data_IF_839185919012
#
_entry.id   IF_839185919012
#
_cell.length_a   1.000
_cell.length_b   1.000
_cell.length_c   1.000
_cell.angle_alpha   90.00
_cell.angle_beta   90.00
_cell.angle_gamma   90.00
#
_symmetry.space_group_name_H-M   'P 1'
#
loop_
_entity.id
_entity.type
_entity.pdbx_description
1 polymer ?
#
# COMPACT_ATOMS: atom_id res chain seq x y z
N UNK A 1 -41.46 14.30 64.62
CA UNK A 1 -41.90 13.31 64.24
C UNK A 1 -41.13 12.79 62.94
N UNK A 2 -40.49 13.26 61.91
CA UNK A 2 -40.26 13.04 60.65
C UNK A 2 -38.71 11.91 60.89
N UNK A 3 -38.38 11.50 61.35
CA UNK A 3 -36.77 10.64 61.52
C UNK A 3 -37.22 9.21 61.06
N UNK A 4 -38.20 8.49 61.58
CA UNK A 4 -38.63 6.78 60.73
C UNK A 4 -38.49 6.83 59.15
N UNK A 5 -39.21 8.03 58.81
CA UNK A 5 -39.50 7.85 57.03
C UNK A 5 -38.31 8.06 56.29
N UNK A 6 -36.98 9.05 56.59
CA UNK A 6 -35.82 8.79 56.22
C UNK A 6 -35.28 7.50 56.37
N UNK A 7 -35.02 6.98 57.35
CA UNK A 7 -34.42 5.66 57.71
C UNK A 7 -34.54 4.16 56.74
N UNK A 8 -36.29 4.59 56.78
CA UNK A 8 -36.65 3.52 56.12
C UNK A 8 -36.38 3.41 54.17
N UNK A 9 -36.31 4.63 53.97
CA UNK A 9 -35.67 5.34 52.49
C UNK A 9 -34.36 4.68 52.54
N UNK A 10 -33.51 5.25 53.09
CA UNK A 10 -32.25 4.71 53.08
C UNK A 10 -31.98 3.34 53.21
N UNK A 11 -32.66 2.37 53.74
CA UNK A 11 -33.05 1.11 54.16
C UNK A 11 -33.56 0.49 52.55
N UNK A 12 -34.28 0.79 52.27
CA UNK A 12 -34.98 0.10 50.97
C UNK A 12 -34.03 0.85 49.49
N UNK A 13 -33.35 1.94 49.75
CA UNK A 13 -32.32 2.02 48.27
C UNK A 13 -31.45 1.23 48.75
N UNK A 14 -30.35 0.73 49.86
CA UNK A 14 -29.59 -0.17 50.23
C UNK A 14 -30.36 -1.69 49.48
N UNK A 15 -31.34 -1.76 49.87
CA UNK A 15 -32.13 -3.20 49.19
C UNK A 15 -32.17 -3.44 48.05
N UNK A 16 -32.87 -2.32 47.67
CA UNK A 16 -32.53 -2.19 45.88
C UNK A 16 -31.15 -2.60 45.27
N UNK A 17 -29.68 -1.99 46.15
CA UNK A 17 -28.22 -2.12 45.31
C UNK A 17 -28.12 -3.52 45.32
N UNK A 18 -28.29 -4.22 46.44
CA UNK A 18 -28.30 -5.79 46.61
C UNK A 18 -28.77 -6.78 46.28
N UNK A 19 -29.06 -7.04 44.79
CA UNK A 19 -29.49 -8.07 44.36
C UNK A 19 -28.51 -7.90 42.97
N UNK A 20 -27.31 -8.24 42.77
CA UNK A 20 -26.80 -8.79 41.30
C UNK A 20 -26.88 -10.11 41.65
N UNK A 21 -28.16 -10.68 41.11
CA UNK A 21 -27.97 -11.72 41.60
C UNK A 21 -28.21 -12.36 39.92
N UNK A 22 -27.99 -11.88 39.03
CA UNK A 22 -28.25 -12.07 37.45
C UNK A 22 -26.66 -12.58 37.06
N UNK A 23 -25.71 -13.31 37.56
CA UNK A 23 -24.72 -12.88 37.11
C UNK A 23 -24.24 -14.19 35.62
N UNK A 24 -25.53 -15.16 35.91
CA UNK A 24 -25.38 -16.19 34.56
C UNK A 24 -26.46 -15.03 33.42
N UNK A 25 -27.08 -14.52 33.23
CA UNK A 25 -27.16 -12.93 32.17
C UNK A 25 -26.30 -12.69 31.66
N UNK A 26 -25.49 -11.69 32.67
CA UNK A 26 -24.10 -11.03 32.38
C UNK A 26 -23.92 -11.78 31.78
N UNK A 27 -22.76 -13.22 32.47
CA UNK A 27 -22.12 -13.97 31.29
C UNK A 27 -22.19 -14.67 30.04
N UNK A 28 -24.07 -14.73 29.71
CA UNK A 28 -24.54 -14.66 28.76
C UNK A 28 -24.37 -13.55 27.76
N UNK A 29 -24.36 -12.57 28.52
CA UNK A 29 -24.06 -11.41 27.24
C UNK A 29 -22.84 -10.87 27.07
N UNK A 30 -21.55 -11.32 28.02
CA UNK A 30 -20.50 -11.63 28.10
C UNK A 30 -19.75 -12.33 27.21
N UNK A 31 -20.50 -13.58 27.13
CA UNK A 31 -19.89 -14.48 25.95
C UNK A 31 -20.94 -14.36 23.99
N UNK A 32 -22.04 -13.60 24.41
CA UNK A 32 -21.96 -13.23 23.14
C UNK A 32 -21.71 -12.22 22.79
N UNK A 33 -21.11 -11.03 23.50
CA UNK A 33 -20.52 -9.78 22.68
C UNK A 33 -19.01 -10.95 22.00
N UNK A 34 -18.08 -11.50 23.16
CA UNK A 34 -17.35 -12.29 22.89
C UNK A 34 -17.54 -13.19 21.25
N UNK A 35 -18.55 -13.56 21.23
CA UNK A 35 -18.99 -14.28 20.18
C UNK A 35 -19.37 -13.14 18.66
N UNK A 36 -19.61 -12.09 18.90
CA UNK A 36 -19.73 -10.70 18.36
C UNK A 36 -18.52 -10.70 17.53
N UNK A 37 -17.75 -10.23 18.31
CA UNK A 37 -15.95 -9.84 18.19
C UNK A 37 -15.77 -11.00 17.61
N UNK A 38 -15.72 -12.16 17.77
CA UNK A 38 -15.02 -13.25 17.01
C UNK A 38 -15.37 -13.09 14.96
N UNK A 39 -17.23 -13.24 15.21
CA UNK A 39 -17.53 -13.23 14.00
C UNK A 39 -17.33 -11.85 13.59
N UNK A 40 -17.22 -10.81 14.12
CA UNK A 40 -16.83 -9.30 13.12
C UNK A 40 -14.98 -9.58 13.15
N UNK A 41 -14.05 -10.39 13.66
CA UNK A 41 -13.13 -10.70 13.10
C UNK A 41 -12.80 -11.86 12.34
N UNK A 42 -13.54 -13.02 12.21
CA UNK A 42 -13.55 -13.78 11.35
C UNK A 42 -14.20 -13.00 9.82
N UNK A 43 -15.22 -12.31 9.84
CA UNK A 43 -15.48 -11.96 8.57
C UNK A 43 -14.68 -10.75 7.93
N UNK A 44 -13.63 -9.85 8.68
CA UNK A 44 -13.13 -9.38 8.46
C UNK A 44 -11.74 -9.78 7.81
N UNK A 45 -11.38 -10.69 8.38
CA UNK A 45 -10.02 -11.78 7.83
C UNK A 45 -10.88 -12.37 6.32
N UNK A 46 -11.87 -13.07 6.34
CA UNK A 46 -12.55 -13.48 5.19
C UNK A 46 -12.81 -12.64 4.19
N UNK A 47 -13.13 -11.17 4.59
CA UNK A 47 -12.80 -9.80 3.42
C UNK A 47 -11.82 -9.75 2.77
N UNK A 48 -10.68 -9.65 3.73
CA UNK A 48 -9.42 -9.92 3.37
C UNK A 48 -8.91 -10.74 2.62
N UNK A 49 -8.61 -12.20 2.68
CA UNK A 49 -8.85 -13.29 1.93
C UNK A 49 -9.55 -12.93 0.60
N UNK A 50 -10.65 -13.12 0.29
CA UNK A 50 -11.16 -12.75 -0.80
C UNK A 50 -11.02 -11.41 -1.76
N UNK A 51 -10.50 -10.44 -0.94
CA UNK A 51 -10.08 -9.55 -2.21
C UNK A 51 -8.33 -9.64 -2.90
N UNK A 52 -7.51 -10.58 -1.96
CA UNK A 52 -6.28 -10.98 -2.25
C UNK A 52 -6.67 -12.04 -3.60
N UNK A 53 -7.70 -12.90 -3.49
CA UNK A 53 -8.20 -13.95 -4.11
C UNK A 53 -8.69 -13.04 -5.57
N UNK A 54 -9.33 -12.02 -5.67
CA UNK A 54 -9.74 -11.46 -6.68
C UNK A 54 -8.47 -11.14 -7.24
N UNK A 55 -7.41 -10.96 -6.70
CA UNK A 55 -5.99 -10.09 -7.56
C UNK A 55 -5.26 -11.18 -7.61
N UNK A 56 -5.85 -12.37 -7.32
CA UNK A 56 -4.42 -13.73 -7.56
C UNK A 56 -4.43 -13.81 -9.04
N UNK A 57 -5.01 -13.20 -9.72
CA UNK A 57 -4.97 -12.68 -11.47
C UNK A 57 -4.05 -12.73 -12.08
N UNK A 58 -3.21 -11.61 -11.04
CA UNK A 58 -1.98 -10.61 -11.38
C UNK A 58 -0.89 -11.80 -11.27
N UNK A 59 0.33 -11.42 -12.98
CA UNK A 59 1.17 -12.24 -12.95
C UNK A 59 1.86 -12.01 -11.48
N UNK A 60 3.67 -12.88 -12.08
CA UNK A 60 4.53 -12.92 -10.89
C UNK A 60 5.20 -11.14 -11.32
N UNK A 61 5.59 -10.51 -10.36
CA UNK A 61 6.33 -9.09 -10.63
C UNK A 61 7.73 -9.44 -11.56
N UNK A 62 7.61 -9.11 -12.66
CA UNK A 62 8.88 -8.49 -13.15
C UNK A 62 10.32 -8.48 -12.28
N UNK A 63 11.21 -9.71 -12.62
CA UNK A 63 12.38 -9.16 -12.06
C UNK A 63 13.25 -8.52 -13.15
N UNK A 64 14.21 -8.30 -12.53
CA UNK A 64 15.75 -7.55 -13.30
C UNK A 64 16.13 -8.46 -14.29
N UNK A 65 16.48 -8.00 -15.91
CA UNK A 65 16.89 -9.15 -16.85
C UNK A 65 18.56 -10.06 -16.29
N UNK A 66 18.98 -8.86 -15.75
CA UNK A 66 20.27 -9.33 -15.12
C UNK A 66 20.10 -10.15 -13.69
N UNK A 67 19.54 -10.47 -13.21
CA UNK A 67 19.18 -10.89 -11.89
C UNK A 67 19.24 -12.52 -11.61
N UNK A 68 19.84 -13.07 -12.35
CA UNK A 68 20.41 -14.39 -13.30
C UNK A 68 21.36 -14.68 -12.31
N UNK A 69 22.10 -14.06 -11.36
CA UNK A 69 23.16 -14.67 -10.63
C UNK A 69 22.87 -14.40 -9.17
N UNK A 70 23.15 -14.96 -8.47
CA UNK A 70 23.46 -15.12 -6.94
C UNK A 70 22.51 -14.04 -5.94
N UNK A 71 22.05 -14.41 -5.17
CA UNK A 71 21.12 -13.40 -4.30
C UNK A 71 22.33 -12.23 -3.78
N UNK A 72 22.43 -11.22 -4.29
CA UNK A 72 23.09 -9.94 -3.89
C UNK A 72 22.72 -9.66 -2.52
N UNK A 73 23.70 -9.45 -1.46
CA UNK A 73 23.50 -8.89 -0.27
C UNK A 73 23.42 -7.38 -0.55
N UNK A 74 22.11 -7.06 0.44
CA UNK A 74 21.89 -5.42 0.32
C UNK A 74 22.87 -5.08 0.51
N UNK A 75 23.73 -3.65 -0.42
CA UNK A 75 24.63 -2.95 -0.14
C UNK A 75 25.74 -2.85 -1.37
N UNK A 76 26.00 -2.99 -2.45
CA UNK A 76 26.94 -2.75 -3.15
C UNK A 76 26.40 -2.21 -4.89
N UNK A 77 27.14 -0.65 -4.41
CA UNK A 77 26.39 0.27 -5.81
C UNK A 77 27.45 0.06 -6.75
N UNK A 78 27.43 -1.02 -8.15
CA UNK A 78 27.71 -1.34 -9.05
C UNK A 78 27.42 -0.44 -10.19
N UNK A 79 27.85 1.21 -10.60
CA UNK A 79 28.08 1.55 -11.86
C UNK A 79 27.76 1.31 -12.91
N UNK A 80 26.71 0.93 -13.63
CA UNK A 80 26.74 1.07 -15.27
C UNK A 80 26.67 2.42 -16.26
N UNK A 81 27.19 2.89 -17.34
CA UNK A 81 27.16 3.99 -18.01
C UNK A 81 26.03 3.63 -19.19
N UNK A 82 24.81 4.51 -18.78
CA UNK A 82 24.06 4.52 -19.75
C UNK A 82 23.34 5.99 -20.27
N UNK A 83 22.50 6.12 -21.00
CA UNK A 83 22.16 7.29 -21.58
C UNK A 83 22.09 8.46 -20.45
N UNK A 84 22.17 9.62 -20.82
CA UNK A 84 21.94 10.95 -20.26
C UNK A 84 20.39 10.68 -19.04
N UNK A 85 19.55 10.37 -19.34
CA UNK A 85 18.34 9.71 -18.56
C UNK A 85 18.20 8.56 -17.91
N UNK A 86 19.68 7.59 -18.13
CA UNK A 86 20.00 6.49 -17.39
C UNK A 86 20.74 6.50 -16.08
N UNK A 87 20.51 6.12 -14.99
CA UNK A 87 21.44 6.49 -13.62
C UNK A 87 19.97 7.75 -13.01
N UNK A 88 19.05 8.04 -13.08
CA UNK A 88 18.45 8.69 -12.26
C UNK A 88 17.85 7.82 -11.30
N UNK A 89 18.29 8.62 -10.04
CA UNK A 89 18.08 7.74 -8.94
C UNK A 89 16.96 8.73 -7.87
N UNK A 90 16.10 7.88 -6.86
CA UNK A 90 14.98 8.92 -5.99
C UNK A 90 15.37 6.95 -4.99
N UNK A 91 15.53 8.01 -3.62
CA UNK A 91 15.69 7.51 -2.53
C UNK A 91 14.24 7.84 -1.44
N UNK A 92 13.67 7.34 -1.09
CA UNK A 92 12.06 6.96 -0.13
C UNK A 92 11.17 6.03 0.19
N UNK A 93 9.91 6.51 0.13
CA UNK A 93 9.14 5.54 0.05
C UNK A 93 8.34 5.64 -0.32
N UNK A 94 8.26 4.21 -0.94
CA UNK A 94 6.79 3.47 -1.66
C UNK A 94 5.37 3.54 -0.79
N UNK A 95 4.02 4.14 -1.27
CA UNK A 95 2.99 3.95 -0.83
C UNK A 95 2.48 3.11 -0.94
N UNK A 96 2.45 2.53 -1.83
CA UNK A 96 1.43 1.32 -2.83
C UNK A 96 1.15 0.95 -4.30
N UNK A 97 0.59 0.61 -4.99
CA UNK A 97 -0.20 0.68 -5.84
C UNK A 97 -1.67 0.17 -6.26
N UNK A 98 -2.55 1.18 -6.89
CA UNK A 98 -3.64 0.89 -7.21
C UNK A 98 -3.87 0.57 -8.72
N UNK A 99 -4.88 0.56 -9.00
CA UNK A 99 -5.67 0.73 -10.48
C UNK A 99 -5.24 1.93 -10.97
N UNK A 100 -4.73 2.02 -12.27
CA UNK A 100 -4.76 3.32 -12.57
C UNK A 100 -6.07 4.46 -12.77
N UNK A 101 -5.68 5.32 -12.40
CA UNK A 101 -7.09 6.26 -12.28
C UNK A 101 -7.97 6.03 -10.96
N UNK A 102 -7.96 4.97 -10.44
CA UNK A 102 -8.70 4.70 -9.19
C UNK A 102 -7.60 4.66 -7.75
N UNK A 103 -7.47 5.77 -7.55
CA UNK A 103 -6.53 5.92 -6.58
C UNK A 103 -7.22 5.30 -4.94
N UNK A 104 -8.05 4.67 -4.58
CA UNK A 104 -8.74 4.42 -3.61
C UNK A 104 -9.00 2.76 -3.78
N UNK A 105 -8.57 2.23 -4.87
CA UNK A 105 -8.71 0.89 -5.29
C UNK A 105 -6.93 -0.05 -5.40
N UNK A 106 -6.41 0.02 -3.77
CA UNK A 106 -5.55 -0.59 -3.67
C UNK A 106 -5.27 -2.03 -4.06
N UNK A 107 -4.29 -2.36 -4.78
CA UNK A 107 -3.72 -3.75 -5.07
C UNK A 107 -2.98 -4.35 -4.04
N UNK A 108 -3.34 -5.42 -3.33
CA UNK A 108 -2.85 -6.17 -2.10
C UNK A 108 -1.52 -7.16 -2.65
N UNK A 109 -2.13 -7.71 -3.83
CA UNK A 109 -1.52 -9.07 -4.01
C UNK A 109 0.15 -8.42 -4.95
N UNK A 110 0.85 -9.72 -4.92
CA UNK A 110 2.36 -9.61 -4.84
C UNK A 110 3.14 -8.73 -4.30
N UNK A 111 2.65 -7.83 -3.04
CA UNK A 111 3.32 -7.66 -2.01
C UNK A 111 3.22 -5.85 -2.61
N UNK A 112 2.40 -5.57 -3.54
CA UNK A 112 2.18 -3.98 -3.92
C UNK A 112 1.21 -3.45 -3.58
N UNK A 113 0.68 -3.66 -2.39
CA UNK A 113 0.10 -3.29 -1.34
C UNK A 113 0.72 -2.57 -0.01
N UNK A 114 2.05 -3.31 0.13
CA UNK A 114 2.72 -2.65 1.23
C UNK A 114 3.44 -2.05 0.97
N UNK A 115 3.58 -0.78 2.26
CA UNK A 115 4.66 0.92 2.39
C UNK A 115 6.25 0.59 2.74
N UNK A 116 6.65 0.34 2.00
CA UNK A 116 8.02 0.14 2.61
C UNK A 116 8.98 1.61 2.23
N UNK A 117 10.53 1.75 2.27
CA UNK A 117 11.29 2.15 1.90
C UNK A 117 11.89 1.61 0.80
N UNK A 118 11.84 2.55 -0.28
CA UNK A 118 12.09 2.30 -1.64
C UNK A 118 13.46 3.06 -2.41
N UNK A 119 14.08 2.27 -2.92
CA UNK A 119 15.29 3.10 -4.07
C UNK A 119 15.07 2.54 -5.51
N UNK A 120 14.34 4.06 -5.92
CA UNK A 120 14.38 3.94 -7.53
C UNK A 120 15.50 3.93 -8.39
N UNK A 121 16.16 3.11 -9.16
CA UNK A 121 17.18 3.57 -10.11
C UNK A 121 16.39 3.56 -11.83
N UNK A 122 16.35 4.54 -12.45
CA UNK A 122 15.83 4.90 -13.54
C UNK A 122 17.02 3.99 -14.52
N UNK A 123 16.96 2.91 -15.71
CA UNK A 123 17.92 2.38 -16.67
C UNK A 123 17.67 2.61 -17.82
N UNK A 124 17.73 2.35 -18.71
CA UNK A 124 17.37 2.09 -20.26
C UNK A 124 16.25 1.21 -20.30
N UNK A 125 16.56 -0.07 -19.47
CA UNK A 125 15.50 -1.23 -19.37
C UNK A 125 14.32 -1.10 -18.78
N UNK A 126 14.34 -0.18 -18.16
CA UNK A 126 13.12 0.48 -16.91
C UNK A 126 13.90 0.73 -15.32
N UNK A 127 12.83 1.29 -14.79
CA UNK A 127 12.80 1.43 -13.45
C UNK A 127 13.10 0.30 -12.44
N UNK A 128 14.54 -0.03 -11.68
CA UNK A 128 14.59 -0.86 -10.90
C UNK A 128 13.65 -0.16 -9.42
N UNK A 129 13.36 -1.20 -8.60
CA UNK A 129 12.69 -0.37 -7.99
C UNK A 129 12.90 -1.28 -6.05
N UNK A 130 13.58 -1.11 -5.56
CA UNK A 130 14.32 -1.82 -4.44
C UNK A 130 13.52 -1.09 -3.47
N UNK A 131 13.65 -2.26 -2.44
CA UNK A 131 12.31 -1.92 -1.54
C UNK A 131 13.14 -3.37 0.14
N UNK A 132 14.25 -2.11 0.80
CA UNK A 132 14.48 -3.15 1.83
C UNK A 132 13.51 -3.42 2.69
N UNK A 133 13.25 -4.90 3.55
CA UNK A 133 12.04 -5.74 4.26
C UNK A 133 10.73 -5.85 3.31
N UNK A 134 11.20 -5.81 1.91
CA UNK A 134 9.46 -5.82 1.14
C UNK A 134 10.28 -6.54 0.26
N UNK A 135 9.15 -7.20 -0.66
CA UNK A 135 9.32 -7.63 -1.96
C UNK A 135 10.17 -6.91 -3.43
N UNK A 136 11.03 -7.06 -3.76
CA UNK A 136 11.67 -6.02 -5.03
C UNK A 136 11.18 -6.32 -6.08
N UNK A 137 10.66 -5.11 -7.14
CA UNK A 137 9.99 -5.23 -8.29
C UNK A 137 10.93 -4.52 -9.22
N UNK A 138 10.44 -5.02 -10.72
CA UNK A 138 11.11 -4.52 -12.11
C UNK A 138 9.67 -3.71 -12.96
N UNK A 139 9.59 -3.03 -13.35
CA UNK A 139 9.23 -2.14 -14.47
C UNK A 139 9.64 -2.07 -15.46
N UNK A 140 9.56 -2.76 -16.39
CA UNK A 140 10.32 -2.55 -18.00
C UNK A 140 9.42 -1.45 -18.53
N UNK A 141 10.52 -1.10 -19.82
CA UNK A 141 10.55 0.02 -20.26
C UNK A 141 9.37 0.11 -21.04
N UNK A 142 8.90 -1.15 -21.71
CA UNK A 142 8.02 -1.02 -22.26
C UNK A 142 6.81 -1.15 -21.76
N UNK A 143 6.78 -1.50 -20.62
CA UNK A 143 5.63 -1.84 -19.71
C UNK A 143 5.28 -0.29 -19.12
N UNK A 144 6.10 0.97 -19.06
CA UNK A 144 5.77 2.17 -18.96
C UNK A 144 4.71 2.89 -19.64
N UNK A 145 4.04 3.70 -19.20
CA UNK A 145 2.72 3.99 -19.78
C UNK A 145 2.79 5.96 -19.09
N UNK A 146 3.57 6.38 -18.77
CA UNK A 146 4.01 7.94 -17.76
C UNK A 146 4.15 7.59 -16.12
N UNK A 147 4.02 8.78 -15.64
CA UNK A 147 4.55 9.33 -14.66
C UNK A 147 3.81 10.86 -14.83
N UNK A 148 3.16 11.18 -13.32
CA UNK A 148 2.85 12.35 -13.25
C UNK A 148 3.34 12.59 -11.61
N UNK A 149 3.11 13.94 -11.31
CA UNK A 149 2.62 14.41 -9.87
C UNK A 149 0.95 14.15 -9.69
N UNK A 150 1.29 14.25 -8.45
CA UNK A 150 -0.31 13.72 -7.43
C UNK A 150 -0.05 14.04 -6.13
N UNK A 151 -1.29 14.08 -5.72
CA UNK A 151 -1.61 14.40 -3.82
C UNK A 151 -1.69 12.80 -3.25
N UNK A 152 -2.13 11.69 -4.22
CA UNK A 152 -3.33 10.98 -3.52
C UNK A 152 -3.12 9.63 -4.00
N UNK A 153 -2.44 8.79 -3.41
CA UNK A 153 -2.81 7.37 -3.59
C UNK A 153 -3.44 6.21 -2.99
N UNK A 154 -3.60 4.94 -2.55
CA UNK A 154 -4.09 4.10 -1.88
C UNK A 154 -4.87 4.88 -0.62
N UNK A 155 -5.69 5.51 -0.81
CA UNK A 155 -6.38 6.07 0.50
C UNK A 155 -5.45 6.73 1.13
N UNK A 156 -4.43 7.48 0.73
CA UNK A 156 -3.03 8.22 1.29
C UNK A 156 -3.03 9.75 0.32
N UNK A 157 -3.46 11.40 1.41
CA UNK A 157 -3.25 12.31 1.09
C UNK A 157 -2.40 12.77 1.47
N UNK A 158 -1.31 13.46 0.75
CA UNK A 158 -0.41 14.36 1.28
C UNK A 158 -0.66 15.78 0.38
N UNK A 159 0.54 16.75 0.61
CA UNK A 159 0.08 18.14 0.31
C UNK A 159 0.36 17.72 -1.72
N UNK A 160 0.20 18.61 -2.11
CA UNK A 160 0.46 18.61 -3.58
C UNK A 160 1.56 18.45 -4.68
N UNK A 161 1.87 17.73 -5.53
CA UNK A 161 3.24 17.13 -5.86
C UNK A 161 3.87 16.42 -4.82
N UNK A 162 3.17 15.87 -3.81
CA UNK A 162 4.49 15.13 -2.93
C UNK A 162 4.03 13.51 -3.15
N UNK A 163 3.85 13.13 -4.32
CA UNK A 163 3.68 11.96 -4.76
C UNK A 163 4.20 11.75 -6.25
N UNK A 164 5.27 11.41 -6.37
CA UNK A 164 5.52 10.77 -8.14
C UNK A 164 4.60 9.58 -8.32
N UNK A 165 3.57 9.40 -9.06
CA UNK A 165 2.93 8.18 -9.33
C UNK A 165 3.13 7.58 -10.34
N UNK A 166 3.87 6.40 -10.82
CA UNK A 166 4.10 5.81 -11.86
C UNK A 166 3.32 5.52 -13.02
N UNK A 167 2.73 4.93 -13.48
CA UNK A 167 1.68 4.41 -14.52
C UNK A 167 2.34 3.21 -15.20
N UNK A 168 2.14 2.03 -15.36
CA UNK A 168 2.56 1.14 -16.05
C UNK A 168 1.81 -0.13 -15.79
N UNK A 169 1.88 -1.15 -17.15
CA UNK A 169 1.18 -2.39 -17.30
C UNK A 169 1.62 -3.28 -16.67
N UNK A 170 0.96 -3.95 -16.01
CA UNK A 170 0.94 -5.59 -15.76
C UNK A 170 0.14 -6.52 -16.15
N UNK A 171 0.51 -7.30 -16.56
CA UNK A 171 -0.17 -7.90 -17.60
C UNK A 171 -1.30 -7.72 -18.50
N UNK A 172 -2.75 -8.02 -17.86
CA UNK A 172 -4.02 -7.14 -18.70
C UNK A 172 -4.41 -6.00 -17.92
N UNK A 173 -3.27 -5.22 -16.77
CA UNK A 173 -3.81 -4.39 -15.60
C UNK A 173 -2.63 -3.20 -16.13
N UNK A 174 -3.20 -1.84 -16.11
CA UNK A 174 -2.96 -0.98 -15.86
C UNK A 174 -2.51 -0.28 -14.39
N UNK A 175 -1.74 0.03 -13.42
CA UNK A 175 -1.45 -0.15 -12.57
C UNK A 175 -0.47 1.58 -12.13
N UNK A 176 -1.23 2.09 -11.26
CA UNK A 176 -0.26 3.32 -10.44
C UNK A 176 0.46 3.37 -9.67
N UNK A 177 1.59 3.03 -8.87
CA UNK A 177 2.60 2.87 -8.09
C UNK A 177 2.90 4.17 -7.51
N UNK A 178 2.87 4.73 -6.46
CA UNK A 178 2.99 5.59 -5.69
C UNK A 178 4.94 6.11 -4.65
N UNK A 179 5.04 6.89 -4.86
CA UNK A 179 6.25 7.18 -4.44
C UNK A 179 6.19 8.75 -3.85
N UNK A 180 7.04 8.45 -3.17
CA UNK A 180 7.45 9.92 -2.09
C UNK A 180 9.11 10.08 -2.01
N UNK A 181 10.07 10.93 -2.79
CA UNK A 181 11.13 11.15 -2.87
C UNK A 181 11.24 11.80 -0.66
N UNK A 182 12.40 11.53 -0.60
CA UNK A 182 12.95 12.19 0.66
C UNK A 182 13.36 13.79 0.47
N UNK A 183 13.31 13.85 -1.06
CA UNK A 183 13.94 15.10 -1.89
C UNK A 183 12.56 15.33 -2.62
N UNK A 184 11.85 16.20 -2.44
CA UNK A 184 10.54 16.73 -3.61
C UNK A 184 10.71 17.06 -4.57
N UNK A 185 11.72 18.05 -4.95
CA UNK A 185 12.36 18.65 -5.89
C UNK A 185 13.06 17.65 -7.37
N UNK A 186 13.28 16.52 -6.84
CA UNK A 186 13.56 15.25 -7.61
C UNK A 186 12.24 14.73 -8.57
N UNK A 187 11.29 14.67 -8.20
CA UNK A 187 10.11 14.44 -8.61
C UNK A 187 9.43 15.21 -10.21
N UNK A 188 9.60 16.28 -10.33
CA UNK A 188 10.24 16.78 -11.68
C UNK A 188 10.69 15.58 -12.46
N UNK A 189 12.18 16.05 -12.40
CA UNK A 189 13.29 15.57 -13.48
C UNK A 189 12.87 13.62 -13.61
N UNK A 190 12.18 12.63 -12.78
CA UNK A 190 11.53 11.65 -13.15
C UNK A 190 10.48 11.68 -13.69
N UNK A 191 9.51 13.00 -13.46
CA UNK A 191 8.49 12.63 -14.36
C UNK A 191 8.86 12.61 -16.03
N UNK A 192 10.15 13.89 -16.31
CA UNK A 192 10.52 14.34 -17.44
C UNK A 192 11.21 12.97 -18.07
N UNK A 193 11.95 12.22 -17.53
CA UNK A 193 12.56 11.32 -17.67
C UNK A 193 11.90 9.93 -17.94
N UNK A 194 10.74 10.05 -17.24
CA UNK A 194 9.69 8.64 -17.29
C UNK A 194 9.31 9.13 -18.82
N UNK A 195 8.30 10.15 -18.84
CA UNK A 195 7.65 10.68 -20.22
C UNK A 195 9.11 10.55 -21.42
N UNK A 196 9.97 10.86 -21.44
CA UNK A 196 10.81 10.79 -22.86
C UNK A 196 11.24 9.29 -22.76
N UNK A 197 11.19 8.25 -22.35
CA UNK A 197 11.32 6.92 -22.42
C UNK A 197 9.91 6.40 -23.27
N UNK A 198 9.16 6.76 -22.70
CA UNK A 198 7.45 6.18 -23.20
C UNK A 198 7.44 7.02 -24.58
N UNK A 199 7.62 8.24 -25.04
CA UNK A 199 7.65 8.73 -26.23
C UNK A 199 8.68 8.27 -27.21
N UNK A 200 9.68 7.41 -26.81
CA UNK A 200 10.78 7.04 -27.68
C UNK A 200 9.90 5.72 -27.89
N UNK A 201 9.49 4.53 -27.09
CA UNK A 201 8.93 3.59 -27.10
C UNK A 201 7.99 3.75 -28.19
N UNK A 202 6.89 4.50 -27.97
CA UNK A 202 5.58 4.87 -28.94
C UNK A 202 5.81 4.95 -30.40
N UNK A 203 7.81 5.56 -30.49
CA UNK A 203 7.65 6.33 -32.01
C UNK A 203 8.49 4.89 -32.53
N UNK A 204 8.90 4.15 -32.01
CA UNK A 204 9.99 3.30 -32.59
C UNK A 204 8.63 2.06 -33.06
N UNK A 205 7.98 1.64 -32.09
CA UNK A 205 6.63 0.90 -32.65
C UNK A 205 5.73 1.33 -33.73
N UNK A 206 5.70 2.53 -33.59
CA UNK A 206 5.08 2.82 -34.89
C UNK A 206 5.95 2.62 -36.37
N UNK A 207 7.15 2.78 -35.91
CA UNK A 207 7.98 2.50 -37.68
C UNK A 207 8.37 0.92 -37.63
N UNK A 208 7.53 0.23 -37.21
CA UNK A 208 7.33 -1.00 -37.37
C UNK A 208 6.31 -1.52 -37.93
#
# INVERSE_FOLDING_TARGET
>A
MTTPLIIQAAEEAERQSAEVTDWAARLGWVAGLLLFIALVYWLMRQGWKWRGALQSGLPELPTRPDAGGDPRPAGTHGGGSGGAAAGLRLSGRYHGSTTAGQWLDRIVARGLGSRSRAELTLTDAGIDVVRPGAADFFIPAGALRGARLDKGIAGKVLAEGGLLIVTWEHGDRMIDSGFRSDRAAEHTAWVEAVDSITKNDMTEGAAR
#
